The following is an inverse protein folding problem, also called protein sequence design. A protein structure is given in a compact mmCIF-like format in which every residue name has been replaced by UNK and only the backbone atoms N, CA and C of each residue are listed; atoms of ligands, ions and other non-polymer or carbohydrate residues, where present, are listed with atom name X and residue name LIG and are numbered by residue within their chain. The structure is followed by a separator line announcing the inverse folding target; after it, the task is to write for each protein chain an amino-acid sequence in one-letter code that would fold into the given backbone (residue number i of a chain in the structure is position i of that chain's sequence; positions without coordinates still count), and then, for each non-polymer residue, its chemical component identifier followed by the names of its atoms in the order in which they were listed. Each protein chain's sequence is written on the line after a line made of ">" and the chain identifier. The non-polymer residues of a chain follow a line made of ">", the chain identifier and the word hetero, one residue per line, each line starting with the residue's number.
data_IF_857790348496
#
_entry.id   IF_857790348496
#
_cell.length_a   1.000
_cell.length_b   1.000
_cell.length_c   1.000
_cell.angle_alpha   90.00
_cell.angle_beta   90.00
_cell.angle_gamma   90.00
#
_symmetry.space_group_name_H-M   'P 1'
#
loop_
_entity.id
_entity.type
_entity.pdbx_description
1 polymer ?
#
# COMPACT_ATOMS: atom_id res chain seq x y z
N UNK A 1 9.91 -15.14 -20.59
CA UNK A 1 8.68 -16.17 -19.58
C UNK A 1 8.09 -14.95 -19.36
N UNK A 2 6.64 -15.09 -18.40
CA UNK A 2 6.00 -13.85 -17.86
C UNK A 2 6.44 -14.50 -16.52
N UNK A 3 6.87 -13.17 -15.57
CA UNK A 3 7.57 -13.24 -14.27
C UNK A 3 6.53 -13.25 -13.54
N UNK A 4 5.31 -12.86 -13.50
CA UNK A 4 3.91 -13.05 -12.72
C UNK A 4 3.41 -14.51 -13.19
N UNK A 5 3.29 -15.30 -12.32
CA UNK A 5 2.71 -16.63 -12.67
C UNK A 5 1.39 -16.44 -12.64
N UNK A 6 0.26 -17.65 -12.93
CA UNK A 6 -1.19 -18.00 -12.88
C UNK A 6 -1.64 -17.52 -11.58
N UNK A 7 -0.66 -18.31 -10.44
CA UNK A 7 -0.93 -18.63 -9.11
C UNK A 7 -0.12 -16.95 -8.03
N UNK A 8 0.68 -16.75 -9.00
CA UNK A 8 0.92 -15.02 -8.08
C UNK A 8 0.00 -13.73 -8.63
N UNK A 9 -0.76 -14.60 -9.85
CA UNK A 9 -2.03 -13.36 -10.01
C UNK A 9 -3.23 -13.85 -8.92
N UNK A 10 -3.48 -14.88 -8.76
CA UNK A 10 -4.74 -15.74 -7.47
C UNK A 10 -4.36 -15.10 -6.38
N UNK A 11 -3.03 -14.80 -6.12
CA UNK A 11 -2.65 -14.09 -4.72
C UNK A 11 -2.95 -13.05 -4.58
N UNK A 12 -2.16 -12.17 -5.96
CA UNK A 12 -2.63 -10.38 -5.57
C UNK A 12 -3.96 -9.92 -5.73
N UNK A 13 -5.01 -11.01 -6.18
CA UNK A 13 -6.22 -10.96 -5.96
C UNK A 13 -7.10 -11.07 -5.13
N UNK A 14 -6.43 -12.37 -4.22
CA UNK A 14 -6.99 -12.84 -3.13
C UNK A 14 -6.13 -11.44 -1.79
N UNK A 15 -5.00 -11.08 -2.04
CA UNK A 15 -4.68 -9.88 -1.11
C UNK A 15 -5.11 -8.25 -1.28
N UNK A 16 -5.73 -8.02 -2.68
CA UNK A 16 -6.20 -6.66 -2.99
C UNK A 16 -7.73 -7.01 -2.47
N UNK A 17 -8.19 -8.35 -2.83
CA UNK A 17 -9.54 -7.97 -2.30
C UNK A 17 -9.72 -8.52 -0.85
N UNK A 18 -8.77 -8.59 -0.25
CA UNK A 18 -8.77 -8.82 1.79
C UNK A 18 -9.03 -6.81 1.92
N UNK A 19 -9.59 -6.96 3.11
CA UNK A 19 -9.51 -5.67 4.00
C UNK A 19 -8.42 -5.94 5.11
N UNK A 20 -7.91 -4.50 4.89
CA UNK A 20 -6.21 -4.03 5.94
C UNK A 20 -6.37 -2.87 6.34
N UNK A 21 -7.16 -2.58 6.92
CA UNK A 21 -7.42 -1.08 7.34
C UNK A 21 -6.96 -0.58 8.21
N UNK A 22 -5.61 0.59 8.46
CA UNK A 22 -4.54 0.46 9.19
C UNK A 22 -5.06 0.66 10.67
N UNK A 23 -4.02 -0.22 11.47
CA UNK A 23 -4.59 -0.83 12.89
C UNK A 23 -5.07 -2.27 12.31
N UNK A 24 -5.65 -2.44 11.68
CA UNK A 24 -6.49 -3.95 11.44
C UNK A 24 -5.86 -4.75 10.59
N UNK A 25 -4.56 -4.87 10.24
CA UNK A 25 -3.81 -5.75 8.83
C UNK A 25 -3.46 -7.09 8.89
N UNK A 26 -4.26 -7.31 9.90
CA UNK A 26 -3.84 -9.05 10.56
C UNK A 26 -4.72 -10.26 9.63
N UNK A 27 -5.48 -9.98 8.69
CA UNK A 27 -6.16 -10.41 7.57
C UNK A 27 -5.11 -11.11 6.80
N UNK A 28 -4.73 -9.67 6.28
CA UNK A 28 -4.07 -9.27 4.86
C UNK A 28 -2.58 -9.70 5.33
N UNK A 29 -2.36 -9.32 6.42
CA UNK A 29 -0.84 -10.52 7.03
C UNK A 29 -0.75 -11.91 7.12
N UNK A 30 -2.07 -12.32 7.60
CA UNK A 30 -1.75 -13.82 7.41
C UNK A 30 -1.58 -14.31 6.01
N UNK A 31 -2.92 -13.75 4.94
CA UNK A 31 -2.52 -14.30 3.51
C UNK A 31 -1.21 -13.83 3.33
N UNK A 32 -0.61 -12.86 3.51
CA UNK A 32 0.62 -12.41 3.01
C UNK A 32 1.58 -13.33 2.87
N UNK A 33 1.93 -14.01 4.38
CA UNK A 33 2.72 -15.02 5.05
C UNK A 33 2.32 -16.37 4.60
N UNK A 34 1.34 -16.53 4.55
CA UNK A 34 0.77 -17.93 4.04
C UNK A 34 1.43 -18.15 2.47
N UNK A 35 1.57 -16.97 1.50
CA UNK A 35 2.29 -16.88 0.31
C UNK A 35 3.74 -16.52 -0.26
N UNK A 36 4.15 -16.48 1.35
CA UNK A 36 5.65 -16.22 1.00
C UNK A 36 6.36 -17.12 1.88
N UNK A 37 5.44 -17.90 2.99
CA UNK A 37 6.16 -18.93 3.86
C UNK A 37 7.32 -19.87 2.95
N UNK A 38 6.87 -20.57 1.92
CA UNK A 38 7.54 -21.52 1.14
C UNK A 38 9.02 -20.57 0.62
N UNK A 39 9.14 -19.90 0.55
CA UNK A 39 10.22 -19.00 -0.46
C UNK A 39 10.94 -18.87 0.78
N UNK A 40 11.10 -18.74 2.01
CA UNK A 40 11.76 -17.84 3.01
C UNK A 40 12.09 -19.02 3.94
N UNK A 41 13.32 -19.04 4.87
CA UNK A 41 13.81 -19.74 5.79
C UNK A 41 12.95 -19.84 6.88
N UNK A 42 12.88 -17.92 7.37
CA UNK A 42 12.13 -18.44 9.04
C UNK A 42 11.54 -16.67 8.60
N UNK A 43 10.71 -16.61 9.81
CA UNK A 43 9.47 -15.43 9.95
C UNK A 43 9.72 -15.00 11.15
N UNK A 44 8.83 -14.09 11.63
CA UNK A 44 8.37 -13.21 12.66
C UNK A 44 7.39 -12.25 12.57
N UNK A 45 7.02 -12.00 13.67
CA UNK A 45 5.95 -10.54 13.71
C UNK A 45 6.36 -10.24 15.17
N UNK A 46 5.88 -8.58 14.87
CA UNK A 46 6.01 -7.77 15.71
C UNK A 46 4.75 -7.64 16.43
N UNK A 47 4.46 -6.82 18.06
CA UNK A 47 3.58 -6.12 18.63
C UNK A 47 2.41 -6.19 17.80
N UNK A 48 2.67 -5.24 16.73
CA UNK A 48 1.80 -4.57 16.34
C UNK A 48 1.52 -5.17 15.05
N UNK A 49 2.09 -6.23 14.38
CA UNK A 49 1.26 -7.23 13.71
C UNK A 49 2.41 -6.62 12.19
N UNK A 50 3.43 -6.24 12.03
CA UNK A 50 4.25 -6.24 11.05
C UNK A 50 5.20 -7.79 10.84
N UNK A 51 4.89 -8.21 9.65
CA UNK A 51 5.58 -9.89 8.96
C UNK A 51 6.43 -9.33 8.43
N UNK A 52 7.71 -9.70 8.84
CA UNK A 52 8.92 -10.06 8.39
C UNK A 52 9.18 -12.10 8.18
N UNK A 53 9.76 -11.96 6.69
CA UNK A 53 10.23 -13.24 5.90
C UNK A 53 11.57 -12.88 5.75
N UNK A 54 11.90 -14.17 6.49
CA UNK A 54 13.68 -14.00 6.57
C UNK A 54 14.43 -15.05 5.67
N UNK A 55 15.13 -14.77 4.74
CA UNK A 55 15.96 -15.63 4.12
C UNK A 55 17.35 -15.14 4.55
N UNK A 56 18.18 -16.69 4.62
CA UNK A 56 20.00 -16.35 5.81
C UNK A 56 19.65 -15.73 6.96
N UNK A 57 19.01 -16.30 7.93
CA UNK A 57 18.43 -15.19 9.25
C UNK A 57 19.99 -15.58 9.77
N UNK A 58 21.20 -16.35 9.58
CA UNK A 58 22.81 -16.34 10.23
C UNK A 58 23.27 -14.99 9.80
N UNK A 59 23.12 -14.76 8.87
CA UNK A 59 24.41 -13.52 8.31
C UNK A 59 24.12 -12.19 8.97
N UNK A 60 25.35 -11.91 9.20
CA UNK A 60 25.82 -10.45 9.93
C UNK A 60 25.24 -9.44 9.37
N UNK A 61 25.46 -9.33 7.81
CA UNK A 61 24.75 -8.22 7.23
C UNK A 61 23.22 -8.30 7.09
N UNK A 62 22.62 -7.61 7.18
CA UNK A 62 21.52 -7.54 6.85
C UNK A 62 20.43 -6.07 5.97
N UNK A 63 19.92 -6.96 4.88
CA UNK A 63 19.41 -5.97 3.54
C UNK A 63 17.61 -6.47 3.87
N UNK A 64 16.75 -5.22 4.46
CA UNK A 64 15.41 -4.94 4.12
C UNK A 64 15.02 -4.84 2.80
N UNK A 65 14.00 -5.05 2.82
CA UNK A 65 13.46 -4.75 1.17
C UNK A 65 11.57 -4.83 2.02
N UNK A 66 11.32 -3.54 1.71
CA UNK A 66 9.71 -3.31 2.40
C UNK A 66 8.40 -2.95 1.27
N UNK A 67 7.56 -2.76 1.80
CA UNK A 67 6.32 -2.37 1.48
C UNK A 67 5.29 -1.93 2.50
N UNK A 68 4.35 -1.35 2.67
CA UNK A 68 3.21 -1.47 3.69
C UNK A 68 1.99 -2.22 3.58
N UNK A 69 1.53 -2.80 4.17
CA UNK A 69 0.02 -3.90 4.20
C UNK A 69 -0.75 -2.74 4.36
N UNK A 70 -0.69 -2.09 5.37
CA UNK A 70 -2.21 -0.80 5.52
C UNK A 70 -2.76 -0.58 4.31
N UNK A 71 -4.65 -0.30 4.21
CA UNK A 71 -5.25 0.79 3.71
C UNK A 71 -5.78 1.82 4.34
N UNK A 72 -6.04 3.00 4.06
CA UNK A 72 -6.99 4.18 4.36
C UNK A 72 -7.72 3.48 4.11
N UNK A 73 -8.73 4.20 5.30
CA UNK A 73 -10.05 3.68 5.87
C UNK A 73 -10.46 4.44 6.77
N UNK A 74 -11.74 4.74 7.29
CA UNK A 74 -12.78 5.33 8.09
C UNK A 74 -12.94 4.87 9.39
N UNK A 75 -13.10 5.10 10.69
CA UNK A 75 -14.02 5.09 11.56
C UNK A 75 -14.87 5.44 12.14
N UNK A 76 -16.09 4.26 12.39
CA UNK A 76 -17.69 5.01 12.68
C UNK A 76 -16.88 5.61 14.06
N UNK A 77 -18.03 7.43 14.01
CA UNK A 77 -17.54 8.15 14.79
C UNK A 77 -18.83 8.70 15.75
N UNK A 78 -19.49 8.91 15.58
CA UNK A 78 -20.98 9.37 15.49
C UNK A 78 -22.52 8.19 14.80
N UNK A 79 -23.22 7.95 15.59
CA UNK A 79 -24.70 7.35 15.30
C UNK A 79 -25.44 8.61 15.70
N UNK A 80 -25.92 8.84 14.78
CA UNK A 80 -27.41 9.92 14.89
C UNK A 80 -28.78 9.00 15.68
N UNK A 81 -29.74 9.17 16.39
CA UNK A 81 -30.66 8.91 16.66
C UNK A 81 -31.57 8.65 15.42
N UNK A 82 -31.60 8.63 14.33
CA UNK A 82 -32.27 8.46 12.79
C UNK A 82 -31.41 7.47 12.42
N UNK A 83 -30.96 6.87 12.74
CA UNK A 83 -29.70 5.54 12.00
C UNK A 83 -28.68 6.02 11.17
N UNK A 84 -28.18 7.57 10.90
CA UNK A 84 -27.02 7.45 10.40
C UNK A 84 -25.68 7.79 11.06
N UNK A 85 -24.66 7.37 10.44
CA UNK A 85 -23.32 6.97 11.11
C UNK A 85 -22.34 8.47 10.03
N UNK A 86 -21.87 8.73 11.43
CA UNK A 86 -20.49 10.03 10.63
C UNK A 86 -19.32 9.38 10.72
N UNK A 87 -18.03 9.81 9.96
CA UNK A 87 -17.05 9.17 10.01
C UNK A 87 -15.91 10.41 10.61
N UNK A 88 -14.41 9.14 11.23
CA UNK A 88 -13.18 10.00 10.85
C UNK A 88 -12.47 9.32 10.05
N UNK A 89 -11.54 9.90 9.48
CA UNK A 89 -10.50 9.38 8.89
C UNK A 89 -9.48 8.06 9.52
N UNK A 90 -8.86 7.40 9.01
CA UNK A 90 -8.15 6.54 9.51
C UNK A 90 -7.40 6.50 8.17
N UNK A 91 -5.87 7.42 8.10
CA UNK A 91 -5.22 7.87 7.12
C UNK A 91 -5.68 8.82 6.10
N UNK A 92 -5.27 8.61 4.87
CA UNK A 92 -5.74 9.88 4.03
C UNK A 92 -6.46 9.77 3.41
N UNK A 93 -7.75 8.93 3.66
CA UNK A 93 -8.88 8.97 3.27
C UNK A 93 -9.79 10.46 2.56
N UNK A 94 -10.25 10.16 1.16
CA UNK A 94 -10.45 11.18 0.80
C UNK A 94 -12.56 11.59 0.80
N UNK A 95 -13.09 12.35 1.44
CA UNK A 95 -14.26 12.85 2.03
C UNK A 95 -14.85 13.23 0.51
N UNK A 96 -14.03 14.01 -0.57
CA UNK A 96 -14.92 14.47 -1.47
C UNK A 96 -15.22 13.53 -3.03
N UNK A 97 -14.73 12.49 -2.83
CA UNK A 97 -14.66 10.79 -3.58
C UNK A 97 -16.01 9.96 -2.84
N UNK A 98 -15.95 10.46 -1.38
CA UNK A 98 -16.86 9.36 -0.58
C UNK A 98 -18.43 9.13 -0.92
N UNK A 99 -19.63 10.57 -1.37
CA UNK A 99 -20.65 10.36 -1.50
C UNK A 99 -20.66 9.05 -2.74
N UNK A 100 -22.59 8.47 -2.36
CA UNK A 100 -22.38 7.53 -3.68
C UNK A 100 -21.51 6.45 -3.59
N UNK A 101 -20.46 6.44 -2.69
CA UNK A 101 -19.67 4.82 -2.32
C UNK A 101 -20.39 3.64 -1.76
N UNK A 102 -20.09 2.57 -1.79
CA UNK A 102 -21.26 1.52 -1.17
C UNK A 102 -19.29 0.94 -0.39
N UNK A 103 -19.82 0.69 0.86
CA UNK A 103 -18.84 0.27 1.81
C UNK A 103 -18.94 -0.99 2.63
N UNK A 104 -17.70 -1.61 3.44
CA UNK A 104 -18.15 -2.33 4.29
C UNK A 104 -17.95 -2.01 6.05
N UNK A 105 -18.80 -2.07 7.01
CA UNK A 105 -18.52 -1.87 8.39
C UNK A 105 -18.20 -3.16 8.85
N UNK A 106 -16.82 -3.14 9.35
CA UNK A 106 -16.68 -4.31 9.98
C UNK A 106 -16.79 -4.30 11.41
N UNK A 107 -17.53 -5.62 11.88
CA UNK A 107 -17.71 -5.78 13.31
C UNK A 107 -18.07 -7.08 13.82
N UNK A 108 -17.61 -7.08 15.12
CA UNK A 108 -17.76 -8.43 15.73
C UNK A 108 -18.96 -9.33 15.24
N UNK A 109 -19.81 -8.86 14.63
CA UNK A 109 -20.72 -10.35 14.08
C UNK A 109 -20.87 -10.50 12.31
N UNK A 110 -19.81 -9.48 12.03
CA UNK A 110 -19.36 -9.74 10.58
C UNK A 110 -19.24 -8.09 9.41
N UNK A 111 -19.50 -8.55 8.54
CA UNK A 111 -19.82 -7.30 7.54
C UNK A 111 -20.74 -6.64 7.51
N UNK A 112 -21.12 -5.29 7.32
CA UNK A 112 -22.58 -4.73 7.33
C UNK A 112 -22.20 -4.10 6.13
N UNK A 113 -23.27 -3.98 5.08
CA UNK A 113 -23.40 -3.01 3.82
C UNK A 113 -23.75 -1.63 4.50
N UNK A 114 -23.13 -0.90 4.16
CA UNK A 114 -24.00 0.40 3.55
C UNK A 114 -23.42 1.44 2.77
N UNK A 115 -24.08 2.60 2.59
CA UNK A 115 -23.92 3.26 1.32
C UNK A 115 -23.50 4.94 1.87
N UNK A 116 -22.27 5.43 1.47
CA UNK A 116 -22.31 6.94 1.44
C UNK A 116 -23.43 8.01 0.91
N UNK A 117 -23.90 8.57 2.19
CA UNK A 117 -25.43 9.33 1.10
C UNK A 117 -24.87 10.79 1.11
N UNK A 118 -25.95 11.02 -0.16
CA UNK A 118 -26.07 12.86 -0.37
C UNK A 118 -26.80 12.59 -0.57
N UNK A 119 -27.46 14.39 -0.86
CA UNK A 119 -28.66 14.96 -1.37
C UNK A 119 -28.87 14.79 -2.72
N UNK A 120 -29.78 14.64 -3.26
CA UNK A 120 -30.33 14.31 -4.25
C UNK A 120 -29.93 15.40 -5.18
N UNK A 121 -29.50 15.72 -6.64
CA UNK A 121 -29.55 16.93 -7.02
C UNK A 121 -31.05 18.15 -7.21
N UNK A 122 -31.99 17.48 -7.24
CA UNK A 122 -33.50 18.07 -7.03
C UNK A 122 -33.29 19.05 -6.08
N UNK A 123 -33.05 18.37 -4.88
CA UNK A 123 -32.96 18.83 -3.42
C UNK A 123 -32.15 19.89 -3.06
N UNK A 124 -30.92 19.80 -3.75
CA UNK A 124 -29.55 20.92 -3.98
C UNK A 124 -30.06 22.16 -4.12
N UNK A 125 -29.60 23.37 -3.69
CA UNK A 125 -30.00 24.52 -4.25
C UNK A 125 -28.48 24.98 -4.26
N UNK A 126 -28.09 25.47 -5.71
CA UNK A 126 -26.77 25.91 -6.09
C UNK A 126 -26.33 26.95 -5.71
N UNK A 127 -27.31 27.80 -5.21
CA UNK A 127 -26.22 29.24 -4.14
C UNK A 127 -25.67 28.42 -2.85
N UNK A 128 -26.60 27.76 -2.51
CA UNK A 128 -26.27 27.11 -0.25
C UNK A 128 -25.41 25.58 -0.91
N UNK A 129 -25.43 25.45 -2.22
CA UNK A 129 -24.78 23.79 -1.95
C UNK A 129 -22.85 23.64 -1.19
N UNK A 130 -23.60 22.96 -0.56
CA UNK A 130 -21.10 22.80 0.07
C UNK A 130 -20.91 21.16 -0.18
N UNK A 131 -19.60 21.20 -0.77
CA UNK A 131 -18.58 20.29 -1.22
C UNK A 131 -18.76 19.27 0.00
N UNK A 132 -18.51 17.99 -0.48
CA UNK A 132 -18.49 17.12 0.37
C UNK A 132 -17.70 17.39 1.50
N UNK A 133 -17.30 17.19 2.66
CA UNK A 133 -16.48 17.63 3.97
C UNK A 133 -16.53 16.56 4.94
N UNK A 134 -15.98 16.40 5.62
CA UNK A 134 -15.96 15.49 6.74
C UNK A 134 -16.60 15.42 8.10
N UNK A 135 -17.43 16.64 8.35
CA UNK A 135 -18.44 16.75 9.08
C UNK A 135 -19.87 16.83 8.40
N UNK A 136 -20.07 16.52 7.29
CA UNK A 136 -21.38 16.28 6.40
C UNK A 136 -21.13 15.21 5.33
N UNK A 137 -20.57 14.40 5.21
CA UNK A 137 -20.66 12.83 4.69
C UNK A 137 -21.10 11.66 5.60
N UNK A 138 -22.19 10.99 5.24
CA UNK A 138 -22.45 10.28 6.77
C UNK A 138 -22.60 8.84 5.72
N UNK A 139 -23.45 7.81 6.66
CA UNK A 139 -23.56 6.23 6.02
C UNK A 139 -24.73 6.01 6.35
N UNK A 140 -25.43 5.41 5.70
CA UNK A 140 -26.92 4.93 5.71
C UNK A 140 -26.94 3.47 5.55
N UNK A 141 -26.92 2.80 6.32
CA UNK A 141 -26.88 0.92 6.75
C UNK A 141 -28.53 0.66 6.32
N UNK A 142 -29.56 1.72 6.17
CA UNK A 142 -30.89 0.95 6.03
C UNK A 142 -31.87 0.87 7.24
N UNK A 143 -30.95 1.80 8.45
CA UNK A 143 -31.96 1.49 9.70
C UNK A 143 -32.38 2.51 10.02
N UNK A 144 -33.53 2.34 10.73
CA UNK A 144 -34.49 3.46 11.27
C UNK A 144 -33.99 3.99 11.95
N UNK A 145 -33.18 3.91 13.29
CA UNK A 145 -32.80 4.87 14.60
C UNK A 145 -31.60 3.82 14.67
N UNK A 146 -31.20 4.54 15.88
CA UNK A 146 -29.45 4.01 16.40
C UNK A 146 -29.48 2.32 17.08
N UNK A 147 -30.83 1.92 17.83
CA UNK A 147 -30.75 0.94 18.27
C UNK A 147 -30.64 0.10 17.31
N UNK A 148 -31.62 -0.12 15.99
CA UNK A 148 -31.16 -0.97 15.01
C UNK A 148 -29.63 -1.10 14.13
N UNK A 149 -28.65 -0.19 14.22
CA UNK A 149 -27.83 0.29 13.91
C UNK A 149 -27.03 -0.51 15.03
N UNK A 150 -27.22 -0.50 16.52
CA UNK A 150 -26.22 -1.08 17.26
C UNK A 150 -25.99 -2.97 17.32
N UNK A 151 -27.84 -3.15 16.70
CA UNK A 151 -27.79 -4.51 16.99
C UNK A 151 -27.60 -5.23 15.93
N UNK A 152 -26.78 -4.71 14.67
CA UNK A 152 -26.40 -4.73 13.59
C UNK A 152 -24.50 -4.98 14.05
N UNK A 153 -24.07 -4.53 15.39
CA UNK A 153 -22.76 -5.02 16.32
C UNK A 153 -22.09 -3.24 15.45
N UNK A 154 -22.72 -2.72 14.92
CA UNK A 154 -22.27 -1.52 14.73
C UNK A 154 -21.92 -0.39 15.99
N UNK A 155 -20.87 -0.14 16.64
CA UNK A 155 -20.78 1.01 17.15
C UNK A 155 -19.53 1.98 16.98
N UNK A 156 -19.16 2.76 17.67
CA UNK A 156 -18.25 3.64 17.49
C UNK A 156 -16.75 3.33 17.45
N UNK A 157 -15.90 3.06 16.56
CA UNK A 157 -14.53 2.51 16.71
C UNK A 157 -14.64 1.52 15.59
N UNK A 158 -16.29 0.67 14.86
CA UNK A 158 -15.88 -0.02 13.85
C UNK A 158 -15.09 0.56 12.99
N UNK A 159 -14.40 -0.01 12.10
CA UNK A 159 -13.26 0.52 11.03
C UNK A 159 -14.95 0.05 9.88
N UNK A 160 -14.24 1.26 8.73
CA UNK A 160 -15.23 0.81 6.89
C UNK A 160 -14.35 1.12 6.07
N UNK A 161 -14.46 0.43 5.22
CA UNK A 161 -13.67 0.47 4.09
C UNK A 161 -14.49 0.25 3.06
N UNK A 162 -13.95 0.48 1.77
CA UNK A 162 -14.94 0.22 0.19
C UNK A 162 -15.12 -0.76 -0.07
N UNK A 163 -16.29 -0.75 -1.00
CA UNK A 163 -16.37 -2.59 -1.47
C UNK A 163 -15.66 -2.89 -2.83
N UNK A 164 -14.92 -1.79 -2.79
CA UNK A 164 -14.50 -2.08 -4.24
C UNK A 164 -13.59 -3.02 -4.60
N UNK A 165 -13.88 -4.08 -5.33
CA UNK A 165 -12.91 -5.17 -5.62
C UNK A 165 -11.89 -4.80 -6.68
N UNK A 166 -11.07 -5.98 -7.08
CA UNK A 166 -9.76 -5.78 -8.17
C UNK A 166 -10.48 -6.39 -9.55
N UNK A 167 -10.11 -6.05 -10.27
CA UNK A 167 -10.89 -5.92 -11.58
C UNK A 167 -9.44 -5.53 -12.55
N UNK A 168 -9.81 -6.31 -13.46
CA UNK A 168 -8.23 -6.08 -14.94
C UNK A 168 -9.27 -5.05 -16.46
N UNK A 169 -8.63 -4.25 -16.37
CA UNK A 169 -9.53 -2.99 -17.21
C UNK A 169 -9.08 -3.06 -19.02
N UNK A 170 -9.62 -3.72 -19.67
CA UNK A 170 -9.17 -3.62 -20.83
C UNK A 170 -7.59 -4.82 -21.41
N UNK A 171 -7.85 -5.83 -20.38
CA UNK A 171 -7.13 -6.48 -20.52
C UNK A 171 -5.91 -6.61 -20.25
N UNK A 172 -5.32 -5.49 -19.82
CA UNK A 172 -4.29 -4.69 -19.69
C UNK A 172 -3.58 -4.19 -17.85
N UNK A 173 -4.94 -3.25 -17.56
CA UNK A 173 -4.78 -2.31 -16.49
C UNK A 173 -5.43 -3.21 -14.83
N UNK A 174 -4.62 -3.31 -14.16
CA UNK A 174 -5.07 -3.90 -12.79
C UNK A 174 -6.02 -2.65 -12.22
N UNK A 175 -6.92 -3.11 -11.79
CA UNK A 175 -7.47 -1.88 -10.93
C UNK A 175 -8.08 -1.90 -9.73
N UNK A 176 -8.16 -1.53 -8.36
CA UNK A 176 -8.47 -2.15 -7.20
C UNK A 176 -8.64 -1.02 -6.00
N UNK A 177 -8.88 -1.15 -4.88
CA UNK A 177 -9.02 -0.61 -3.81
C UNK A 177 -7.36 -1.30 -3.40
N UNK A 178 -6.69 -0.32 -2.68
CA UNK A 178 -5.40 -0.50 -2.05
C UNK A 178 -4.15 -0.92 -2.46
N UNK A 179 -4.04 -0.82 -3.80
CA UNK A 179 -3.00 -0.62 -4.46
C UNK A 179 -1.95 -0.14 -4.33
N UNK A 180 -2.06 0.87 -3.39
CA UNK A 180 -1.25 1.86 -2.46
C UNK A 180 -1.51 1.25 -0.89
N UNK A 181 -0.54 -0.05 -0.54
CA UNK A 181 1.12 0.04 -1.32
C UNK A 181 0.95 -1.69 -1.73
N UNK A 182 -0.13 -2.02 -1.08
CA UNK A 182 -0.33 -3.66 -1.40
C UNK A 182 0.40 -4.76 -2.38
N UNK A 183 0.38 -3.46 -4.13
CA UNK A 183 1.81 -3.82 -5.07
C UNK A 183 2.93 -4.14 -4.38
N UNK A 184 3.50 -3.16 -3.88
CA UNK A 184 4.88 -2.98 -3.23
C UNK A 184 4.80 -4.24 -2.07
N UNK A 185 3.90 -5.01 -1.57
CA UNK A 185 3.98 -5.97 -0.86
C UNK A 185 3.91 -7.44 -1.45
N UNK A 186 2.91 -7.17 -2.66
CA UNK A 186 2.94 -8.37 -3.36
C UNK A 186 4.31 -8.34 -4.46
N UNK A 187 5.09 -7.16 -5.03
CA UNK A 187 6.53 -7.16 -5.21
C UNK A 187 7.27 -8.03 -4.36
N UNK A 188 7.25 -7.80 -2.83
CA UNK A 188 8.38 -7.97 -1.93
C UNK A 188 8.32 -9.81 -1.98
N UNK A 189 6.72 -10.21 -2.14
CA UNK A 189 6.64 -11.78 -1.45
C UNK A 189 7.72 -12.17 -3.43
N UNK A 190 7.15 -11.53 -4.33
CA UNK A 190 7.56 -12.40 -5.65
C UNK A 190 9.08 -12.27 -5.85
N UNK A 191 10.09 -11.07 -5.08
CA UNK A 191 10.97 -10.75 -5.01
C UNK A 191 11.36 -12.19 -4.20
N UNK A 192 10.92 -13.21 -3.28
CA UNK A 192 10.99 -14.38 -2.44
C UNK A 192 10.93 -15.64 -3.22
N UNK A 193 10.28 -15.98 -3.81
CA UNK A 193 9.48 -16.54 -4.59
C UNK A 193 10.71 -16.76 -5.87
N UNK A 194 11.06 -15.20 -6.73
CA UNK A 194 11.96 -15.87 -7.36
C UNK A 194 13.52 -16.08 -7.55
N UNK A 195 13.64 -15.73 -6.10
CA UNK A 195 15.17 -15.73 -5.53
C UNK A 195 15.10 -17.43 -5.11
N UNK A 196 13.99 -18.10 -4.95
CA UNK A 196 13.73 -19.68 -4.14
C UNK A 196 14.14 -20.09 -5.73
N UNK A 197 12.83 -20.47 -6.52
CA UNK A 197 13.13 -20.50 -7.70
C UNK A 197 14.25 -20.57 -8.29
N UNK A 198 14.79 -19.60 -8.65
CA UNK A 198 15.87 -19.84 -9.29
C UNK A 198 17.14 -20.02 -8.40
N UNK A 199 17.43 -20.36 -7.12
CA UNK A 199 18.29 -20.87 -6.86
C UNK A 199 19.31 -20.25 -6.49
N UNK A 200 19.01 -18.87 -5.96
CA UNK A 200 19.77 -17.41 -6.13
C UNK A 200 19.81 -17.18 -4.63
N UNK A 201 21.70 -18.04 -4.58
CA UNK A 201 22.39 -17.55 -3.01
C UNK A 201 22.53 -16.10 -2.73
N UNK A 202 22.29 -15.72 -1.70
CA UNK A 202 22.03 -14.65 -1.54
C UNK A 202 23.57 -14.37 -0.36
N UNK A 203 24.60 -13.12 -0.50
CA UNK A 203 26.22 -13.21 0.33
C UNK A 203 25.16 -12.22 1.78
N UNK A 204 24.11 -12.26 2.03
CA UNK A 204 23.73 -11.24 3.32
C UNK A 204 22.40 -11.76 3.58
N UNK A 205 21.63 -11.50 4.84
CA UNK A 205 20.35 -11.49 5.30
C UNK A 205 19.45 -11.12 4.52
N UNK A 206 18.09 -11.29 3.72
CA UNK A 206 17.46 -10.67 3.05
C UNK A 206 15.71 -10.95 4.25
N UNK A 207 15.53 -9.48 4.91
CA UNK A 207 14.59 -9.39 5.42
C UNK A 207 13.89 -8.64 4.51
N UNK A 208 12.45 -9.17 4.61
CA UNK A 208 11.09 -9.43 3.64
C UNK A 208 10.47 -8.87 4.74
N UNK A 209 9.87 -7.26 4.85
CA UNK A 209 8.67 -6.83 5.55
C UNK A 209 7.86 -6.47 5.25
N UNK A 210 6.82 -6.67 5.53
CA UNK A 210 5.33 -6.12 5.13
C UNK A 210 5.00 -4.86 6.36
N UNK A 211 5.08 -4.20 6.17
CA UNK A 211 5.11 -3.07 7.64
C UNK A 211 3.28 -2.68 7.90
N UNK A 212 2.77 -2.14 8.76
CA UNK A 212 2.00 -1.68 9.61
C UNK A 212 1.68 -0.69 9.27
N UNK A 213 0.80 0.31 9.24
CA UNK A 213 0.45 1.62 10.12
C UNK A 213 1.27 2.84 9.18
N UNK A 214 1.59 2.37 8.03
CA UNK A 214 2.17 3.52 6.92
C UNK A 214 1.47 4.56 7.07
N UNK A 215 0.08 4.31 6.63
CA UNK A 215 -0.62 5.81 6.70
C UNK A 215 -1.10 6.83 7.84
N UNK A 216 -0.66 6.10 9.03
CA UNK A 216 -0.77 7.09 9.77
C UNK A 216 0.26 7.33 10.69
N UNK A 217 1.63 7.84 9.75
CA UNK A 217 2.65 8.38 10.09
C UNK A 217 3.68 7.41 10.36
N UNK A 218 4.29 6.29 9.63
CA UNK A 218 5.25 5.59 9.56
C UNK A 218 5.75 4.31 10.60
N UNK A 219 4.37 4.11 11.29
CA UNK A 219 5.05 3.72 12.45
C UNK A 219 5.23 2.29 12.59
N UNK A 220 5.01 1.12 11.49
CA UNK A 220 5.54 -0.04 11.55
C UNK A 220 6.76 -0.34 11.03
N UNK A 221 7.22 0.65 10.09
CA UNK A 221 8.41 0.83 10.15
C UNK A 221 9.29 1.53 11.05
N UNK A 222 8.82 2.22 11.51
CA UNK A 222 9.81 2.55 13.28
C UNK A 222 10.29 2.26 13.76
N UNK A 223 8.98 1.07 13.99
CA UNK A 223 9.09 -0.25 15.24
C UNK A 223 10.18 -1.41 14.38
N UNK A 224 9.88 -1.73 13.11
CA UNK A 224 10.42 -2.74 12.66
C UNK A 224 12.13 -2.83 12.32
N UNK A 225 12.10 -1.10 12.44
CA UNK A 225 13.91 -0.69 12.19
C UNK A 225 14.73 -0.83 13.37
N UNK A 226 13.97 -0.82 14.57
CA UNK A 226 14.81 -0.68 15.72
C UNK A 226 15.30 -2.78 16.23
N UNK A 227 14.06 -3.37 16.02
CA UNK A 227 14.29 -4.89 15.82
C UNK A 227 14.94 -5.89 14.67
N UNK A 228 15.10 -5.03 13.94
CA UNK A 228 15.69 -5.87 12.46
C UNK A 228 17.25 -5.19 13.07
N UNK A 229 17.67 -3.55 13.11
CA UNK A 229 18.79 -2.99 13.26
C UNK A 229 19.75 -2.77 11.34
N UNK A 230 19.19 -2.97 10.16
CA UNK A 230 19.39 -3.57 9.02
C UNK A 230 20.33 -2.00 8.72
N UNK A 231 21.48 -2.79 7.87
CA UNK A 231 22.78 -2.09 7.36
C UNK A 231 22.16 -1.59 6.13
N UNK A 232 21.30 -2.02 5.49
CA UNK A 232 20.06 -1.23 4.20
C UNK A 232 18.92 -1.10 3.79
N UNK A 233 18.37 -0.36 3.39
CA UNK A 233 16.74 -0.87 3.17
C UNK A 233 16.50 -0.49 2.35
N UNK A 234 15.66 -1.15 1.44
CA UNK A 234 15.08 -0.65 0.06
C UNK A 234 13.77 -0.94 0.01
N UNK A 235 12.85 0.56 0.25
CA UNK A 235 11.26 0.78 0.36
C UNK A 235 10.60 0.81 -0.86
N UNK A 236 9.84 0.11 -1.03
CA UNK A 236 8.92 0.19 -2.21
C UNK A 236 7.66 0.64 -1.83
N UNK A 237 6.96 1.69 -2.78
CA UNK A 237 6.13 2.20 -2.50
C UNK A 237 5.83 3.10 -3.74
N UNK A 238 4.30 3.28 -3.61
CA UNK A 238 3.72 3.51 -5.45
C UNK A 238 3.63 5.53 -5.45
N UNK A 239 3.47 6.06 -6.37
CA UNK A 239 3.55 7.53 -6.88
C UNK A 239 2.45 7.68 -7.87
N UNK A 240 2.72 9.47 -8.11
CA UNK A 240 1.62 9.32 -9.04
C UNK A 240 1.37 9.07 -10.54
N UNK A 241 0.95 8.76 -11.59
CA UNK A 241 0.63 9.04 -12.81
C UNK A 241 0.42 10.13 -12.74
N UNK A 242 1.33 11.78 -13.91
CA UNK A 242 1.22 12.80 -13.75
C UNK A 242 0.64 12.99 -15.36
N UNK A 243 0.21 12.04 -16.10
CA UNK A 243 -0.27 11.87 -17.39
C UNK A 243 -1.78 11.81 -17.33
N UNK A 244 -2.03 12.04 -16.40
CA UNK A 244 -3.55 12.44 -16.12
C UNK A 244 -4.47 13.84 -16.30
N UNK A 245 -5.58 13.75 -16.95
CA UNK A 245 -6.25 15.23 -16.68
C UNK A 245 -5.80 15.85 -15.49
N UNK A 246 -6.06 16.76 -15.35
CA UNK A 246 -6.05 17.73 -14.29
C UNK A 246 -4.81 18.05 -13.66
N UNK A 247 -3.46 17.38 -13.13
CA UNK A 247 -2.45 17.41 -13.54
C UNK A 247 -1.61 18.54 -13.91
N UNK A 248 -0.79 19.30 -13.03
CA UNK A 248 0.34 20.04 -13.67
C UNK A 248 1.92 19.81 -13.26
N UNK A 249 2.08 19.45 -14.56
CA UNK A 249 3.33 18.06 -14.25
C UNK A 249 4.98 19.20 -14.14
N UNK A 250 4.60 20.92 -14.53
CA UNK A 250 5.66 21.51 -13.74
C UNK A 250 5.91 21.45 -12.56
N UNK A 251 4.69 21.38 -11.09
CA UNK A 251 5.04 21.04 -10.18
C UNK A 251 4.95 20.14 -9.59
N UNK A 252 4.53 19.15 -10.21
CA UNK A 252 3.95 17.41 -9.54
C UNK A 252 5.64 16.62 -10.23
N UNK A 253 6.10 17.32 -11.24
CA UNK A 253 7.38 16.46 -11.89
C UNK A 253 6.46 15.63 -13.52
N UNK A 254 6.83 15.20 -14.42
CA UNK A 254 7.05 14.34 -14.96
C UNK A 254 7.04 12.49 -14.13
N UNK A 255 5.99 12.05 -14.01
CA UNK A 255 5.74 10.71 -14.27
C UNK A 255 4.31 9.99 -15.30
N UNK A 256 5.27 8.83 -15.69
CA UNK A 256 4.26 8.31 -16.24
C UNK A 256 3.96 6.61 -16.22
N UNK A 257 3.19 5.89 -16.36
CA UNK A 257 2.60 4.79 -16.20
C UNK A 257 3.40 3.98 -17.55
N UNK A 258 3.99 2.72 -17.47
CA UNK A 258 4.22 1.63 -17.73
C UNK A 258 6.12 2.17 -18.93
N UNK A 259 6.02 3.14 -17.82
CA UNK A 259 7.96 3.83 -18.19
C UNK A 259 8.73 3.46 -16.85
N UNK A 260 8.52 1.96 -16.30
CA UNK A 260 9.46 1.39 -15.56
C UNK A 260 9.40 2.25 -13.98
N UNK A 261 9.98 1.53 -13.26
CA UNK A 261 9.80 2.37 -11.23
C UNK A 261 10.30 3.45 -11.48
N UNK A 262 9.91 4.58 -10.48
CA UNK A 262 10.73 5.34 -10.22
C UNK A 262 11.97 5.12 -9.38
N UNK A 263 12.49 6.03 -9.19
CA UNK A 263 14.07 5.92 -8.38
C UNK A 263 13.92 7.40 -7.88
N UNK A 264 13.93 7.46 -6.57
CA UNK A 264 13.78 8.74 -5.72
C UNK A 264 14.98 9.37 -5.48
N UNK A 265 15.17 10.79 -5.52
CA UNK A 265 16.36 11.51 -5.18
C UNK A 265 15.83 12.04 -3.71
N UNK A 266 15.94 11.92 -2.64
CA UNK A 266 15.73 12.87 -1.77
C UNK A 266 16.71 13.15 -0.27
N UNK A 267 16.44 14.01 0.61
CA UNK A 267 17.45 13.34 1.88
C UNK A 267 17.92 12.23 2.12
N UNK A 268 16.41 11.53 2.54
CA UNK A 268 16.16 10.20 2.90
C UNK A 268 17.12 9.45 2.59
N UNK A 269 17.24 9.72 1.07
CA UNK A 269 18.02 8.26 -0.13
C UNK A 269 19.07 8.56 -0.36
N UNK A 270 19.96 7.41 0.52
CA UNK A 270 21.66 7.41 0.74
C UNK A 270 21.75 7.21 -0.97
N UNK A 271 22.67 8.52 -1.52
CA UNK A 271 22.56 8.56 -2.85
C UNK A 271 23.95 7.27 -3.84
N UNK A 272 24.69 6.37 -2.77
CA UNK A 272 25.82 5.59 -3.21
C UNK A 272 24.49 4.19 -3.33
N UNK A 273 24.44 4.27 -2.53
CA UNK A 273 22.77 2.38 -2.75
C UNK A 273 21.55 2.98 -4.06
N UNK A 274 21.27 4.55 -4.02
CA UNK A 274 20.71 4.94 -5.34
C UNK A 274 21.00 4.72 -6.27
N UNK A 275 22.31 5.08 -6.47
CA UNK A 275 23.40 4.76 -7.71
C UNK A 275 23.79 3.83 -8.10
N UNK A 276 23.92 2.46 -6.93
CA UNK A 276 24.09 1.08 -7.40
C UNK A 276 22.63 1.04 -8.11
N UNK A 277 21.42 1.53 -7.66
CA UNK A 277 20.00 0.95 -8.08
C UNK A 277 20.21 1.01 -9.22
N UNK A 278 20.31 2.38 -9.51
CA UNK A 278 20.10 2.92 -11.09
C UNK A 278 21.57 2.43 -12.16
N UNK A 279 22.09 1.78 -11.78
CA UNK A 279 23.17 1.28 -12.49
C UNK A 279 23.13 -0.18 -12.92
N UNK A 280 22.49 -1.21 -11.79
CA UNK A 280 22.03 -1.82 -11.67
C UNK A 280 20.74 -2.33 -12.64
N UNK A 281 20.18 -0.99 -12.57
CA UNK A 281 18.87 -1.04 -13.79
C UNK A 281 19.32 -0.60 -15.61
N UNK A 282 20.50 0.32 -15.25
CA UNK A 282 21.08 0.97 -16.92
C UNK A 282 21.59 -1.23 -17.23
N UNK A 283 22.65 -1.55 -16.38
CA UNK A 283 23.31 -2.92 -16.93
C UNK A 283 22.57 -3.67 -17.25
N UNK A 284 21.44 -3.54 -16.61
CA UNK A 284 20.13 -4.90 -17.23
C UNK A 284 19.01 -4.67 -17.84
N UNK A 285 19.09 -3.08 -18.40
CA UNK A 285 17.95 -2.88 -19.23
C UNK A 285 16.77 -2.22 -18.95
N UNK A 286 16.36 -2.76 -17.59
CA UNK A 286 15.15 -2.63 -17.37
C UNK A 286 14.81 -0.94 -17.34
N UNK A 287 13.64 -0.25 -17.65
CA UNK A 287 13.36 1.04 -18.20
C UNK A 287 13.01 1.35 -16.43
N UNK A 288 13.28 3.01 -16.08
CA UNK A 288 13.20 3.80 -14.80
C UNK A 288 13.08 5.03 -15.46
N UNK A 289 11.98 5.81 -14.12
CA UNK A 289 12.44 7.20 -14.19
C UNK A 289 12.89 8.06 -13.11
N UNK A 290 12.65 9.23 -12.56
CA UNK A 290 13.54 9.47 -11.84
C UNK A 290 12.81 10.77 -11.39
N UNK A 291 12.41 10.82 -9.64
CA UNK A 291 11.96 12.29 -9.20
C UNK A 291 12.48 12.66 -8.16
N UNK A 292 12.22 13.60 -7.99
CA UNK A 292 12.86 14.61 -6.94
C UNK A 292 12.02 14.83 -5.23
N UNK A 293 12.43 14.82 -4.21
CA UNK A 293 11.89 15.33 -2.89
C UNK A 293 11.88 15.83 -2.22
N UNK A 294 12.70 16.95 -2.01
CA UNK A 294 12.95 18.16 -1.26
C UNK A 294 12.66 17.87 0.45
N UNK A 295 12.25 17.36 0.81
CA UNK A 295 11.64 17.02 2.53
C UNK A 295 11.51 15.81 2.92
N UNK A 296 10.49 15.47 2.38
CA UNK A 296 9.81 13.79 3.24
C UNK A 296 10.03 13.22 1.97
N UNK A 297 10.17 12.06 2.21
CA UNK A 297 9.87 10.95 0.50
C UNK A 297 7.80 10.86 0.63
N UNK A 298 7.35 10.81 2.29
CA UNK A 298 6.22 10.57 2.13
C UNK A 298 6.13 8.97 2.50
N UNK A 299 6.66 8.10 2.69
CA UNK A 299 6.83 7.11 2.69
C UNK A 299 7.95 6.42 3.71
N UNK A 300 7.54 4.90 4.12
CA UNK A 300 8.15 4.02 5.10
C UNK A 300 9.86 4.20 5.07
N UNK A 301 10.46 4.73 3.85
CA UNK A 301 11.81 4.88 3.49
C UNK A 301 12.17 6.68 4.45
N UNK A 302 11.28 7.49 4.83
CA UNK A 302 11.38 8.47 5.70
C UNK A 302 11.80 7.85 7.47
N UNK A 303 11.44 6.68 7.55
CA UNK A 303 11.25 5.88 9.06
C UNK A 303 12.73 5.06 9.20
N UNK A 304 12.88 4.60 8.07
CA UNK A 304 14.23 3.67 7.92
C UNK A 304 15.70 4.28 8.06
N UNK A 305 15.60 5.72 7.23
CA UNK A 305 17.05 6.26 6.88
C UNK A 305 16.97 7.01 8.51
N UNK A 306 16.14 7.84 8.96
CA UNK A 306 16.56 8.35 9.96
C UNK A 306 16.67 7.48 11.64
N UNK A 307 16.39 5.77 11.53
CA UNK A 307 16.67 5.34 12.36
C UNK A 307 17.58 4.94 12.93
N UNK A 308 17.96 4.19 13.89
CA UNK A 308 19.15 3.44 14.29
C UNK A 308 20.83 4.20 13.78
N UNK A 309 20.35 5.35 14.16
CA UNK A 309 21.42 6.45 14.06
C UNK A 309 22.29 6.74 12.27
N UNK A 310 21.06 6.49 11.55
CA UNK A 310 21.30 6.48 10.16
C UNK A 310 21.44 5.21 9.45
N UNK A 311 20.50 4.64 8.73
CA UNK A 311 20.18 3.33 7.76
C UNK A 311 20.51 4.08 6.49
N UNK A 312 21.43 3.46 5.50
CA UNK A 312 21.24 3.48 3.67
C UNK A 312 20.20 3.05 3.72
N UNK A 313 19.21 4.35 3.21
CA UNK A 313 17.87 4.07 2.33
C UNK A 313 17.59 4.15 0.87
N UNK A 314 16.94 3.94 0.16
CA UNK A 314 16.32 4.01 -1.23
C UNK A 314 14.86 3.72 -1.50
N UNK A 315 13.97 4.13 -2.05
CA UNK A 315 13.13 4.36 -2.50
C UNK A 315 12.49 3.94 -3.96
N UNK A 316 12.29 3.02 -4.05
CA UNK A 316 11.52 2.66 -5.48
C UNK A 316 10.00 2.47 -5.59
N UNK A 317 9.12 3.65 -6.47
CA UNK A 317 8.21 3.58 -6.61
C UNK A 317 7.19 3.09 -7.75
N UNK A 318 6.10 2.64 -7.70
CA UNK A 318 5.07 2.05 -8.91
C UNK A 318 4.12 3.52 -9.14
N UNK A 319 4.09 4.41 -10.37
CA UNK A 319 3.57 4.60 -10.84
C UNK A 319 1.96 4.53 -10.56
N UNK A 320 1.09 4.73 -10.20
CA UNK A 320 -0.32 4.90 -10.24
C UNK A 320 -1.27 5.61 -10.60
N UNK A 321 -2.14 5.50 -11.56
CA UNK A 321 -3.46 6.58 -12.20
C UNK A 321 -4.26 6.63 -10.53
N UNK A 322 -4.79 8.31 -10.08
CA UNK A 322 -5.81 8.53 -9.29
C UNK A 322 -6.06 7.77 -8.06
N UNK A 323 -4.51 7.82 -7.50
CA UNK A 323 -4.52 7.92 -5.89
C UNK A 323 -4.47 8.83 -5.08
N UNK A 324 -4.66 8.31 -4.26
CA UNK A 324 -5.51 8.02 -3.08
C UNK A 324 -7.19 7.90 -3.27
N UNK A 325 -7.52 7.61 -4.55
CA UNK A 325 -9.07 7.06 -4.59
C UNK A 325 -8.98 5.53 -4.54
N UNK A 326 -10.24 5.65 -4.42
CA UNK A 326 -11.31 4.21 -4.10
C UNK A 326 -10.48 2.61 -5.38
N UNK A 327 -10.42 3.73 -6.45
CA UNK A 327 -9.70 3.02 -8.26
C UNK A 327 -8.43 3.39 -8.32
N UNK A 328 -7.31 3.13 -8.14
CA UNK A 328 -6.20 3.05 -8.52
C UNK A 328 -5.93 2.02 -9.72
N UNK A 329 -4.91 2.62 -10.70
CA UNK A 329 -4.41 1.51 -12.14
C UNK A 329 -3.09 1.26 -12.49
N UNK A 330 -2.93 0.06 -12.03
CA UNK A 330 -1.51 -0.10 -12.73
C UNK A 330 -1.60 -1.16 -14.20
N UNK A 331 -0.41 -1.33 -14.42
CA UNK A 331 -0.70 -1.69 -16.21
C UNK A 331 0.09 -3.34 -15.51
N UNK A 332 -0.90 -4.39 -15.71
CA UNK A 332 -0.67 -5.86 -15.39
C UNK A 332 1.34 -6.24 -15.70
N UNK A 333 1.72 -5.51 -17.06
CA UNK A 333 3.00 -6.12 -17.18
C UNK A 333 4.11 -5.29 -16.80
N UNK A 334 3.96 -4.15 -15.80
CA UNK A 334 4.93 -3.36 -14.73
C UNK A 334 5.17 -4.10 -13.55
N UNK A 335 4.66 -4.69 -13.19
CA UNK A 335 4.69 -5.45 -12.28
C UNK A 335 6.16 -6.20 -12.09
N UNK A 336 5.84 -7.02 -13.26
CA UNK A 336 7.02 -8.26 -14.05
C UNK A 336 8.34 -7.62 -14.50
N UNK A 337 8.31 -6.43 -14.67
CA UNK A 337 9.68 -6.01 -15.44
C UNK A 337 9.99 -4.93 -14.23
N UNK A 338 9.56 -4.36 -13.00
CA UNK A 338 10.26 -4.02 -12.00
C UNK A 338 10.48 -4.70 -10.76
N UNK A 339 10.60 -6.12 -10.77
CA UNK A 339 11.36 -6.69 -9.89
C UNK A 339 12.64 -6.51 -10.35
N UNK A 340 13.28 -5.98 -9.83
CA UNK A 340 15.26 -5.46 -9.84
C UNK A 340 16.00 -7.09 -9.40
N UNK A 341 15.61 -7.57 -8.94
CA UNK A 341 15.84 -8.70 -7.93
C UNK A 341 16.53 -10.15 -8.78
N UNK A 342 16.38 -10.25 -10.38
CA UNK A 342 16.78 -10.82 -11.21
C UNK A 342 18.05 -11.39 -11.79
N UNK A 343 18.86 -10.53 -10.79
CA UNK A 343 20.31 -10.59 -10.51
C UNK A 343 21.66 -10.16 -10.00
N UNK A 344 20.79 -9.53 -8.46
CA UNK A 344 21.78 -9.57 -7.59
C UNK A 344 22.60 -10.22 -6.94
N UNK A 345 22.51 -11.83 -7.37
CA UNK A 345 23.20 -13.40 -7.57
C UNK A 345 24.53 -13.33 -8.46
N UNK A 346 24.27 -12.60 -9.68
CA UNK A 346 25.46 -13.33 -10.27
C UNK A 346 26.76 -12.28 -10.30
N UNK A 347 27.81 -12.81 -9.25
CA UNK A 347 28.66 -13.03 -9.36
C UNK A 347 29.71 -12.90 -10.97
N UNK A 348 29.99 -12.27 -11.39
CA UNK A 348 31.56 -12.10 -12.30
C UNK A 348 32.63 -11.64 -11.09
#
# INVERSE_FOLDING_TARGET
>A
SRIITKESEVFLRKYLNNSSPTGFESNGQKLWLEYITPYIDTHFVDTYGTVVGVINPDEKYKVVIEAHADEISWFVHYITKDGFIYLRRNGGSDHQIAPSKRVNIHTQKGMVKAVFGWPAIHTRNASTEKPPKLDNIFLDCGCKDKEEVEKLGIHVGCVVTYEDEFMVLNNDFYVGRALDNRIGGFMIAEVARLLKQNNIELPFGLYITNSVQEEVGLRGAEMITETIKPNVAIVTDVTHDTTTPMIDQKKQGYCELNKGPVVTYAPAVQQKLRDLIINTAKKNKIPFQRAASSRYTGTDTDAFAYSNGGVPSALISLPLRYMPVSYTHLRAHETGRNLVCRRLGEKK
#
